data_IF_026281580697
#
_entry.id   IF_026281580697
#
_cell.length_a   1.000
_cell.length_b   1.000
_cell.length_c   1.000
_cell.angle_alpha   90.00
_cell.angle_beta   90.00
_cell.angle_gamma   90.00
#
_symmetry.space_group_name_H-M   'P 1'
#
loop_
_entity.id
_entity.type
_entity.pdbx_description
1 polymer ?
#
# COMPACT_ATOMS: atom_id res chain seq x y z
N UNK A 1 -27.16 0.89 -27.65
CA UNK A 1 -26.62 2.21 -26.38
C UNK A 1 -25.60 1.30 -26.00
N UNK A 2 -24.38 1.37 -26.38
CA UNK A 2 -23.29 0.26 -26.05
C UNK A 2 -22.27 1.77 -25.46
N UNK A 3 -21.57 1.33 -24.22
CA UNK A 3 -20.81 2.04 -23.16
C UNK A 3 -19.56 1.10 -23.62
N UNK A 4 -19.30 2.01 -24.75
CA UNK A 4 -17.55 1.43 -24.98
C UNK A 4 -17.20 2.51 -23.47
N UNK A 5 -16.74 1.31 -22.59
CA UNK A 5 -15.52 1.55 -21.39
C UNK A 5 -14.43 1.71 -21.65
N UNK A 6 -13.88 3.06 -21.91
CA UNK A 6 -12.82 3.37 -22.52
C UNK A 6 -11.87 3.22 -21.06
N UNK A 7 -11.47 3.00 -20.39
CA UNK A 7 -10.78 2.18 -19.28
C UNK A 7 -9.61 1.17 -19.11
N UNK A 8 -9.87 1.23 -20.58
CA UNK A 8 -9.14 -0.18 -20.30
C UNK A 8 -7.74 -0.06 -20.30
N UNK A 9 -7.15 0.86 -21.01
CA UNK A 9 -5.37 1.05 -21.08
C UNK A 9 -4.50 1.46 -20.56
N UNK A 10 -4.96 2.86 -19.90
CA UNK A 10 -4.10 4.16 -19.68
C UNK A 10 -4.19 4.18 -17.78
N UNK A 11 -5.08 3.96 -17.20
CA UNK A 11 -4.61 3.89 -15.58
C UNK A 11 -5.20 3.04 -15.14
N UNK A 12 -4.62 1.24 -15.04
CA UNK A 12 -5.07 0.23 -14.56
C UNK A 12 -3.59 -0.43 -13.74
N UNK A 13 -2.56 0.28 -13.97
CA UNK A 13 -1.30 0.19 -13.13
C UNK A 13 -1.41 1.50 -11.61
N UNK A 14 -2.00 0.66 -10.78
CA UNK A 14 -2.06 1.14 -9.70
C UNK A 14 -0.91 0.60 -9.00
N UNK A 15 0.27 1.54 -8.04
CA UNK A 15 1.84 1.15 -7.56
C UNK A 15 1.01 1.38 -6.10
N UNK A 16 1.49 0.85 -5.26
CA UNK A 16 1.81 0.79 -3.82
C UNK A 16 2.85 1.40 -2.90
N UNK A 17 2.89 2.17 -2.30
CA UNK A 17 3.88 2.65 -1.28
C UNK A 17 3.49 2.56 -0.16
N UNK A 18 4.51 2.90 0.99
CA UNK A 18 4.44 2.85 1.96
C UNK A 18 4.92 4.39 2.22
N UNK A 19 4.07 5.81 2.22
CA UNK A 19 4.00 6.95 2.96
C UNK A 19 4.33 7.33 3.76
N UNK A 20 4.20 6.80 4.73
CA UNK A 20 4.89 6.95 5.92
C UNK A 20 4.87 5.68 7.13
N UNK A 21 6.16 5.41 7.39
CA UNK A 21 6.37 4.14 8.19
C UNK A 21 7.36 4.16 9.48
N UNK A 22 7.61 3.87 10.56
CA UNK A 22 8.31 3.50 11.32
C UNK A 22 9.81 2.95 10.82
N UNK A 23 10.95 3.16 11.01
CA UNK A 23 11.92 2.55 10.88
C UNK A 23 11.97 1.14 11.80
N UNK A 24 11.04 0.70 12.28
CA UNK A 24 10.84 -0.34 13.21
C UNK A 24 9.56 -1.07 12.60
N UNK A 25 8.70 -0.36 12.04
CA UNK A 25 7.56 -1.36 11.38
C UNK A 25 8.21 -1.39 10.11
N UNK A 26 8.92 -0.57 9.39
CA UNK A 26 9.81 -1.06 8.03
C UNK A 26 9.96 -2.42 7.97
N UNK A 27 10.98 -2.66 9.44
CA UNK A 27 11.55 -4.21 9.69
C UNK A 27 10.66 -5.41 9.60
N UNK A 28 9.37 -4.95 9.66
CA UNK A 28 8.19 -5.90 10.44
C UNK A 28 7.34 -5.98 9.07
N UNK A 29 7.03 -4.64 8.73
CA UNK A 29 6.25 -5.33 7.31
C UNK A 29 6.24 -5.23 6.03
N UNK A 30 6.10 -5.70 5.31
CA UNK A 30 6.03 -5.47 3.70
C UNK A 30 5.19 -5.02 2.88
N UNK A 31 5.34 -3.99 2.02
CA UNK A 31 3.98 -3.97 0.66
C UNK A 31 4.40 -4.71 -0.36
N UNK A 32 3.71 -5.57 -0.84
CA UNK A 32 3.27 -5.81 -1.92
C UNK A 32 3.31 -4.67 -3.49
N UNK A 33 4.02 -3.84 -3.85
CA UNK A 33 3.68 -2.51 -5.30
C UNK A 33 2.53 -2.63 -6.10
N UNK A 34 2.58 -4.05 -6.39
CA UNK A 34 1.62 -4.59 -7.89
C UNK A 34 0.35 -4.62 -6.63
N UNK A 35 -0.18 -5.07 -5.15
CA UNK A 35 -1.19 -5.73 -5.43
C UNK A 35 -1.52 -4.86 -3.87
N UNK A 36 -0.68 -4.45 -3.42
CA UNK A 36 -1.21 -3.79 -2.11
C UNK A 36 -0.82 -4.53 -1.10
N UNK A 37 -0.83 -5.74 -0.71
CA UNK A 37 -0.48 -6.69 -0.14
C UNK A 37 0.23 -6.36 1.09
N UNK A 38 -0.41 -6.18 2.32
CA UNK A 38 0.84 -6.01 3.47
C UNK A 38 0.62 -7.55 4.13
N UNK A 39 2.52 -7.41 4.12
CA UNK A 39 2.53 -9.16 4.66
C UNK A 39 3.92 -8.77 6.19
N UNK A 40 4.19 -9.94 6.89
CA UNK A 40 5.35 -9.83 7.74
C UNK A 40 6.39 -10.49 7.05
N UNK A 41 7.31 -9.50 8.06
CA UNK A 41 8.52 -10.05 7.06
C UNK A 41 9.00 -10.73 8.47
N UNK A 42 8.70 -10.46 9.34
CA UNK A 42 9.13 -11.21 10.94
C UNK A 42 7.87 -11.89 11.37
N UNK A 43 7.61 -12.57 12.62
CA UNK A 43 6.79 -13.03 13.59
C UNK A 43 6.67 -11.72 14.24
N UNK A 44 5.87 -11.35 14.58
CA UNK A 44 5.25 -10.13 15.53
C UNK A 44 5.54 -10.93 16.94
N UNK A 45 6.07 -10.16 17.72
CA UNK A 45 6.81 -10.32 19.15
C UNK A 45 5.68 -9.12 19.98
N UNK A 46 4.70 -9.11 20.85
CA UNK A 46 4.10 -8.61 21.77
C UNK A 46 4.96 -7.97 22.52
N UNK A 47 6.09 -8.34 22.74
CA UNK A 47 6.94 -7.30 24.12
C UNK A 47 7.88 -6.30 22.95
N UNK A 48 7.79 -6.40 21.60
CA UNK A 48 8.51 -5.48 21.21
C UNK A 48 7.43 -4.42 20.64
N UNK A 49 6.25 -4.44 20.49
CA UNK A 49 5.68 -3.36 20.56
C UNK A 49 3.81 -3.41 20.98
N UNK A 50 3.30 -2.40 20.90
CA UNK A 50 1.72 -2.49 21.23
C UNK A 50 0.95 -2.05 20.00
N UNK A 51 1.73 -1.34 19.24
CA UNK A 51 0.93 -1.03 18.10
C UNK A 51 1.65 -0.58 17.12
N UNK A 52 1.27 -0.10 15.69
CA UNK A 52 2.14 0.32 14.47
C UNK A 52 1.41 1.24 14.00
N UNK A 53 1.70 1.85 13.20
CA UNK A 53 0.84 3.05 12.35
C UNK A 53 1.62 3.13 11.23
N UNK A 54 1.04 2.84 10.26
CA UNK A 54 1.36 2.78 8.10
C UNK A 54 0.99 3.78 7.90
N UNK A 55 1.19 4.03 7.00
CA UNK A 55 0.09 4.97 5.86
C UNK A 55 0.86 4.58 4.84
N UNK A 56 0.08 3.50 3.52
CA UNK A 56 0.13 3.33 2.57
C UNK A 56 -0.68 4.19 1.40
N UNK A 57 0.23 4.47 0.35
CA UNK A 57 -0.43 5.53 -1.23
C UNK A 57 -0.46 4.07 -2.40
N UNK A 58 -1.67 4.61 -2.99
CA UNK A 58 -1.86 4.16 -3.96
C UNK A 58 -1.52 5.44 -4.93
N UNK A 59 -1.06 5.16 -6.29
CA UNK A 59 -0.55 6.34 -7.35
C UNK A 59 -0.72 5.02 -8.46
N UNK A 60 -2.05 6.02 -9.66
CA UNK A 60 -2.13 5.52 -10.92
C UNK A 60 -0.83 5.67 -11.69
N UNK A 61 -1.03 5.46 -13.33
CA UNK A 61 0.00 5.96 -14.00
C UNK A 61 -0.17 7.21 -14.16
N UNK A 62 -1.18 7.76 -14.13
CA UNK A 62 -1.74 9.55 -14.51
C UNK A 62 -0.78 10.25 -13.52
N UNK A 63 -0.08 9.57 -12.15
CA UNK A 63 -0.15 10.07 -11.16
C UNK A 63 -0.71 10.95 -10.25
N UNK A 64 -2.07 10.78 -10.32
CA UNK A 64 -3.24 10.45 -9.15
C UNK A 64 -2.57 9.16 -8.29
N UNK A 65 -2.79 10.06 -7.04
CA UNK A 65 -2.83 9.09 -5.54
C UNK A 65 -3.72 9.46 -4.62
N UNK A 66 -4.47 8.33 -4.43
CA UNK A 66 -5.05 8.11 -2.90
C UNK A 66 -4.14 7.78 -1.51
N UNK A 67 -4.25 7.95 0.01
CA UNK A 67 -3.83 7.48 1.20
C UNK A 67 -4.87 7.11 1.70
N UNK A 68 -4.53 5.97 2.82
CA UNK A 68 -5.25 5.34 3.86
C UNK A 68 -4.07 5.20 4.92
N UNK A 69 -4.61 5.28 5.94
CA UNK A 69 -4.08 4.56 7.80
C UNK A 69 -4.18 3.32 7.89
N UNK A 70 -2.93 2.64 7.81
CA UNK A 70 -3.73 1.11 8.73
C UNK A 70 -2.39 1.15 10.66
N UNK A 71 -3.05 1.07 10.91
CA UNK A 71 -3.49 0.87 12.74
C UNK A 71 -4.01 -0.34 13.08
#
# INVERSE_FOLDING_TARGET
VTATDADDGLYREIKYLFKKITEKASNIFNLDSETGAITLLRSLDYEEGDSYELEVQARDGGGLFDTAKVG
#
